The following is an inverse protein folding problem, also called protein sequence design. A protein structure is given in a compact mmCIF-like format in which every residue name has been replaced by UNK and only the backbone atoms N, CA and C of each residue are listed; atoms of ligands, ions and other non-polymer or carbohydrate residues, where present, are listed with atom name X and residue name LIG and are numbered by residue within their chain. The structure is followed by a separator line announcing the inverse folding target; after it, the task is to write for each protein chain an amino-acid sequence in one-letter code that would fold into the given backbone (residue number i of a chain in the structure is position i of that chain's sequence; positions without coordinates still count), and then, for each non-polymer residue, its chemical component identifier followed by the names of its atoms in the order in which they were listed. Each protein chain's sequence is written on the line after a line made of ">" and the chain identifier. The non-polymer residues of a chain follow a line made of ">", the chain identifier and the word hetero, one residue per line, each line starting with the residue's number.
data_IF_330593876854
#
_entry.id   IF_330593876854
#
_cell.length_a   1.000
_cell.length_b   1.000
_cell.length_c   1.000
_cell.angle_alpha   90.00
_cell.angle_beta   90.00
_cell.angle_gamma   90.00
#
_symmetry.space_group_name_H-M   'P 1'
#
loop_
_entity.id
_entity.type
_entity.pdbx_description
1 polymer ?
#
# COMPACT_ATOMS: atom_id res chain seq x y z
N UNK A 1 -13.20 -4.89 -7.06
CA UNK A 1 -12.41 -4.48 -5.27
C UNK A 1 -11.01 -4.69 -5.57
N UNK A 2 -10.56 -6.28 -5.99
CA UNK A 2 -9.43 -6.83 -5.95
C UNK A 2 -8.79 -6.88 -7.07
N UNK A 3 -9.01 -5.90 -8.11
CA UNK A 3 -8.30 -5.89 -8.95
C UNK A 3 -7.35 -4.52 -9.05
N UNK A 4 -7.84 -3.43 -7.86
CA UNK A 4 -7.43 -2.46 -7.72
C UNK A 4 -6.29 -2.47 -6.57
N UNK A 5 -6.34 -3.57 -5.63
CA UNK A 5 -5.37 -3.79 -5.12
C UNK A 5 -3.86 -4.53 -5.77
N UNK A 6 -4.18 -5.40 -6.60
CA UNK A 6 -3.31 -5.59 -7.67
C UNK A 6 -2.18 -5.04 -8.65
N UNK A 7 -3.53 -3.85 -9.23
CA UNK A 7 -2.84 -3.02 -10.18
C UNK A 7 -2.00 -2.16 -9.32
N UNK A 8 -2.40 -1.84 -7.97
CA UNK A 8 -1.54 -0.51 -7.12
C UNK A 8 0.36 -1.86 -6.71
N UNK A 9 0.28 -2.99 -6.53
CA UNK A 9 0.71 -3.45 -5.67
C UNK A 9 2.04 -4.13 -7.19
N UNK A 10 1.48 -3.74 -8.77
CA UNK A 10 2.21 -3.63 -9.80
C UNK A 10 2.69 -2.19 -9.99
N UNK A 11 2.15 -1.23 -9.81
CA UNK A 11 2.62 0.12 -9.63
C UNK A 11 3.69 0.49 -8.76
N UNK A 12 3.57 -0.01 -7.29
CA UNK A 12 4.76 0.07 -6.58
C UNK A 12 5.85 -0.53 -7.32
N UNK A 13 5.88 -1.86 -7.46
CA UNK A 13 6.83 -2.57 -7.91
C UNK A 13 7.87 -1.56 -9.17
N UNK A 14 7.18 -1.21 -9.86
CA UNK A 14 7.81 -0.44 -11.21
C UNK A 14 7.77 0.81 -10.98
N UNK A 15 7.30 1.34 -9.95
CA UNK A 15 7.95 2.39 -9.15
C UNK A 15 8.96 2.47 -8.59
N UNK A 16 9.69 1.37 -7.34
CA UNK A 16 10.52 1.26 -6.87
C UNK A 16 12.00 0.82 -8.08
N UNK A 17 11.81 0.02 -9.08
CA UNK A 17 12.45 -0.36 -9.97
C UNK A 17 12.88 1.40 -11.05
N UNK A 18 11.92 2.11 -10.46
CA UNK A 18 12.48 3.24 -11.52
C UNK A 18 13.10 4.33 -10.26
N UNK A 19 12.81 4.63 -8.96
CA UNK A 19 13.01 5.39 -8.44
C UNK A 19 13.85 4.21 -6.72
N UNK A 20 14.81 3.41 -6.98
CA UNK A 20 15.45 2.36 -6.34
C UNK A 20 15.80 3.16 -4.52
N UNK A 21 16.39 4.19 -4.84
CA UNK A 21 16.94 4.95 -3.52
C UNK A 21 15.42 5.31 -2.40
N UNK A 22 14.57 4.85 -2.88
CA UNK A 22 12.93 5.15 -1.83
C UNK A 22 12.84 3.66 -1.32
N UNK A 23 13.24 2.30 -2.06
CA UNK A 23 13.39 1.18 -1.02
C UNK A 23 13.68 0.69 0.14
N UNK A 24 14.77 1.28 0.60
CA UNK A 24 15.16 1.31 1.64
C UNK A 24 14.47 2.59 2.99
N UNK A 25 13.42 3.54 2.22
CA UNK A 25 12.57 4.23 3.25
C UNK A 25 11.54 3.46 3.68
N UNK A 26 11.07 4.44 5.19
CA UNK A 26 9.65 3.64 5.48
C UNK A 26 8.32 3.98 5.00
N UNK A 27 7.55 2.76 4.64
CA UNK A 27 6.61 3.24 3.91
C UNK A 27 5.49 3.54 4.20
N UNK A 28 4.46 4.53 4.30
CA UNK A 28 3.10 4.62 4.67
C UNK A 28 2.20 4.84 4.15
N UNK A 29 1.50 4.16 4.31
CA UNK A 29 -0.17 4.43 3.64
C UNK A 29 -0.96 5.20 4.07
N UNK A 30 -1.85 6.31 3.14
CA UNK A 30 -2.31 6.95 3.97
C UNK A 30 -3.68 7.33 2.71
N UNK A 31 -4.73 7.57 3.25
CA UNK A 31 -6.06 8.01 2.45
C UNK A 31 -7.11 8.21 3.27
N UNK A 32 -7.95 9.21 2.35
CA UNK A 32 -9.31 9.51 2.75
C UNK A 32 -10.35 9.26 2.03
N UNK A 33 -12.02 9.23 3.20
CA UNK A 33 -13.06 9.18 2.21
C UNK A 33 -12.82 7.74 1.96
N UNK A 34 -13.34 6.73 1.01
CA UNK A 34 -13.21 5.89 0.19
C UNK A 34 -12.37 4.80 0.65
N UNK A 35 -10.57 5.83 1.09
CA UNK A 35 -9.76 4.63 1.15
C UNK A 35 -9.71 4.03 2.72
N UNK A 36 -10.28 4.12 3.40
CA UNK A 36 -10.56 3.29 4.50
C UNK A 36 -10.87 1.49 3.51
N UNK A 37 -11.72 1.36 2.80
CA UNK A 37 -11.89 0.36 2.06
C UNK A 37 -10.94 -0.12 1.54
N UNK A 38 -9.65 0.54 0.54
CA UNK A 38 -9.40 0.05 -0.28
C UNK A 38 -7.29 -0.04 0.55
N UNK A 39 -7.11 0.76 1.33
CA UNK A 39 -5.68 1.03 2.38
C UNK A 39 -5.69 -0.61 3.19
N UNK A 40 -6.82 -0.86 3.72
CA UNK A 40 -6.21 -2.15 4.66
C UNK A 40 -6.59 -3.77 3.89
N UNK A 41 -7.17 -3.35 2.15
CA UNK A 41 -7.12 -4.13 1.26
C UNK A 41 -5.26 -4.26 0.62
N UNK A 42 -4.79 -2.91 0.58
CA UNK A 42 -3.41 -2.98 -0.21
C UNK A 42 -2.53 -2.99 1.11
N UNK A 43 -2.73 -3.33 2.27
CA UNK A 43 -1.80 -3.48 3.18
C UNK A 43 -1.89 -4.99 3.18
N UNK A 44 -2.99 -5.62 3.32
CA UNK A 44 -2.82 -7.15 3.41
C UNK A 44 -1.96 -7.56 1.82
N UNK A 45 -2.49 -7.04 0.63
CA UNK A 45 -1.36 -7.89 -0.48
C UNK A 45 0.10 -7.24 -0.42
N UNK A 46 0.62 -6.42 0.42
CA UNK A 46 1.71 -5.71 0.63
C UNK A 46 2.06 -6.94 1.74
N UNK A 47 1.23 -7.14 2.60
CA UNK A 47 2.23 -8.02 3.66
C UNK A 47 2.17 -9.50 3.39
N UNK A 48 0.97 -9.79 2.05
CA UNK A 48 1.18 -11.36 1.79
C UNK A 48 2.29 -11.11 0.63
N UNK A 49 3.03 -10.06 -0.15
CA UNK A 49 3.69 -9.83 -0.71
C UNK A 49 5.31 -10.19 0.03
N UNK A 50 5.42 -9.54 1.36
CA UNK A 50 6.56 -9.78 1.88
C UNK A 50 6.83 -11.11 2.61
N UNK A 51 5.49 -11.80 3.09
CA UNK A 51 5.65 -12.80 3.41
C UNK A 51 6.50 -13.93 2.26
N UNK A 52 5.98 -13.78 1.23
CA UNK A 52 6.30 -15.00 -0.01
C UNK A 52 7.73 -14.65 -0.86
N UNK A 53 7.85 -13.15 -0.40
CA UNK A 53 9.27 -12.62 -1.26
C UNK A 53 10.24 -12.58 -0.75
N UNK A 54 11.45 -13.36 -1.54
CA UNK A 54 12.96 -13.56 -0.54
C UNK A 54 13.77 -12.23 -0.77
N UNK A 55 13.77 -11.46 -1.74
CA UNK A 55 14.18 -10.41 -2.23
C UNK A 55 13.46 -8.96 -1.60
N UNK A 56 12.93 -8.20 -2.63
CA UNK A 56 12.46 -6.98 -1.77
C UNK A 56 11.30 -6.99 -0.87
N UNK A 57 11.18 -6.36 0.17
CA UNK A 57 10.53 -6.74 1.02
C UNK A 57 9.87 -4.89 1.20
N UNK A 58 8.35 -4.48 1.51
CA UNK A 58 7.71 -3.21 1.67
C UNK A 58 7.85 -2.95 3.09
N UNK A 59 8.70 -1.81 3.48
CA UNK A 59 8.87 -1.46 5.09
C UNK A 59 7.46 -0.47 5.53
N UNK A 60 6.52 -1.05 5.49
CA UNK A 60 5.29 -0.84 5.70
C UNK A 60 5.59 -0.51 7.57
N UNK A 61 5.55 0.69 7.74
CA UNK A 61 4.98 1.19 9.19
C UNK A 61 4.16 1.89 9.84
N UNK A 62 3.16 2.12 8.86
CA UNK A 62 1.53 2.63 9.45
C UNK A 62 1.35 2.82 8.43
N UNK A 63 -0.31 3.11 8.69
CA UNK A 63 -1.33 3.32 7.71
C UNK A 63 -2.83 4.59 8.72
N UNK A 64 -2.37 5.47 7.46
CA UNK A 64 -3.23 6.47 8.20
C UNK A 64 -4.60 6.63 7.24
N UNK A 65 -5.84 6.25 7.92
CA UNK A 65 -7.06 6.11 6.84
C UNK A 65 -7.67 7.60 7.71
N UNK A 66 -8.02 8.85 6.65
CA UNK A 66 -9.46 9.63 7.72
C UNK A 66 -10.47 9.37 6.80
N UNK A 67 -11.57 8.96 7.59
CA UNK A 67 -13.19 9.18 7.50
C UNK A 67 -13.60 10.34 7.34
N UNK A 68 -14.23 10.57 6.09
CA UNK A 68 -15.13 11.83 6.20
C UNK A 68 -16.48 11.43 6.36
N UNK A 69 -16.76 11.57 7.41
CA UNK A 69 -18.34 11.25 7.49
C UNK A 69 -18.96 12.22 7.58
N UNK A 70 -19.50 12.51 6.64
CA UNK A 70 -21.02 13.43 6.38
C UNK A 70 -21.71 13.06 6.84
N UNK A 71 -22.17 13.24 8.64
CA UNK A 71 -23.47 13.26 9.43
C UNK A 71 -24.11 14.09 8.49
N UNK A 72 -25.39 13.86 7.69
CA UNK A 72 -26.50 14.53 7.57
C UNK A 72 -27.79 13.98 8.29
#
# INVERSE_FOLDING_TARGET
>A
MFLAAADMHIFMMKWYEKFPEFMSRDLFLTGESYAGHYIPQLANVLLDHNKHSTGFKFKIKGIAVRKTSYVF
#
